data_IF_225751023654
#
_entry.id   IF_225751023654
#
_cell.length_a   1.000
_cell.length_b   1.000
_cell.length_c   1.000
_cell.angle_alpha   90.00
_cell.angle_beta   90.00
_cell.angle_gamma   90.00
#
_symmetry.space_group_name_H-M   'P 1'
#
loop_
_entity.id
_entity.type
_entity.pdbx_description
1 polymer ?
#
# COMPACT_ATOMS: atom_id res chain seq x y z
N UNK A 1 -1.77 24.17 -22.00
CA UNK A 1 -1.79 23.21 -21.27
C UNK A 1 -2.68 23.05 -19.73
N UNK A 2 -3.96 22.54 -19.51
CA UNK A 2 -4.50 22.51 -18.99
C UNK A 2 -3.90 21.99 -17.61
N UNK A 3 -4.09 22.23 -16.17
CA UNK A 3 -3.99 21.80 -14.96
C UNK A 3 -5.02 21.34 -14.58
N UNK A 4 -4.88 20.02 -14.09
CA UNK A 4 -6.06 18.98 -13.96
C UNK A 4 -5.23 19.23 -12.46
N UNK A 5 -7.04 19.59 -11.42
CA UNK A 5 -7.15 18.99 -10.27
C UNK A 5 -7.05 17.16 -9.77
N UNK A 6 -6.35 16.81 -8.80
CA UNK A 6 -6.26 15.46 -8.00
C UNK A 6 -7.59 14.60 -8.22
N UNK A 7 -8.54 15.57 -8.26
CA UNK A 7 -10.17 14.95 -8.34
C UNK A 7 -10.37 14.36 -9.50
N UNK A 8 -10.03 15.38 -10.84
CA UNK A 8 -9.76 15.24 -12.22
C UNK A 8 -8.99 14.19 -12.74
N UNK A 9 -7.66 14.27 -12.70
CA UNK A 9 -6.70 13.67 -13.10
C UNK A 9 -6.53 12.14 -12.38
N UNK A 10 -7.19 11.79 -11.33
CA UNK A 10 -7.16 10.53 -10.54
C UNK A 10 -7.74 9.49 -11.22
N UNK A 11 -9.17 9.47 -11.28
CA UNK A 11 -9.92 8.81 -12.33
C UNK A 11 -9.42 8.28 -13.70
N UNK A 12 -9.01 9.70 -14.44
CA UNK A 12 -8.39 8.94 -15.65
C UNK A 12 -7.05 8.21 -15.70
N UNK A 13 -5.94 8.77 -14.73
CA UNK A 13 -4.84 7.67 -14.40
C UNK A 13 -5.40 6.58 -13.90
N UNK A 14 -6.34 5.86 -13.13
CA UNK A 14 -6.81 4.54 -12.93
C UNK A 14 -7.07 4.28 -14.36
N UNK A 15 -8.25 4.73 -15.05
CA UNK A 15 -9.13 4.16 -16.17
C UNK A 15 -7.68 3.81 -17.20
N UNK A 16 -6.70 4.78 -17.58
CA UNK A 16 -5.20 4.44 -18.22
C UNK A 16 -4.41 3.32 -17.56
N UNK A 17 -4.22 2.68 -16.45
CA UNK A 17 -3.90 2.06 -15.80
C UNK A 17 -4.24 0.43 -16.34
N UNK A 18 -6.22 0.46 -16.02
CA UNK A 18 -7.01 -0.67 -16.07
C UNK A 18 -6.73 -0.36 -17.54
N UNK A 19 -6.63 -0.32 -18.80
CA UNK A 19 -6.88 0.03 -20.01
C UNK A 19 -5.46 -0.99 -20.16
N UNK A 20 -4.09 -0.30 -19.54
CA UNK A 20 -2.68 -0.95 -19.72
C UNK A 20 -3.10 -2.66 -19.35
N UNK A 21 -3.87 -2.86 -18.37
CA UNK A 21 -3.71 -4.00 -17.30
C UNK A 21 -4.63 -5.17 -18.71
N UNK A 22 -5.84 -4.46 -19.06
CA UNK A 22 -6.50 -5.41 -20.30
C UNK A 22 -5.55 -5.60 -21.42
N UNK A 23 -4.82 -4.66 -22.00
CA UNK A 23 -3.95 -4.72 -22.83
C UNK A 23 -3.27 -5.62 -22.95
N UNK A 24 -2.90 -6.45 -21.46
CA UNK A 24 -1.41 -7.11 -21.12
C UNK A 24 0.32 -6.21 -21.40
N UNK A 25 -0.26 -5.35 -21.31
CA UNK A 25 1.07 -4.06 -20.97
C UNK A 25 1.71 -4.79 -19.84
N UNK A 26 3.32 -4.88 -20.24
CA UNK A 26 3.88 -4.87 -18.68
C UNK A 26 3.77 -3.12 -17.93
N UNK A 27 3.07 -2.87 -17.13
CA UNK A 27 2.97 -1.71 -16.45
C UNK A 27 3.26 -1.97 -14.99
N UNK A 28 4.44 -1.17 -13.97
CA UNK A 28 4.36 -0.86 -12.61
C UNK A 28 2.59 -0.50 -12.55
N UNK A 29 2.09 -1.29 -11.81
CA UNK A 29 0.64 -1.16 -11.34
C UNK A 29 0.56 -0.26 -9.98
N UNK A 30 1.63 -0.34 -8.99
CA UNK A 30 1.81 0.69 -7.82
C UNK A 30 2.25 1.97 -8.51
N UNK A 31 2.69 2.48 -9.56
CA UNK A 31 3.19 3.56 -9.53
C UNK A 31 2.60 4.57 -10.82
N UNK A 32 1.70 3.88 -11.96
CA UNK A 32 0.71 4.50 -12.54
C UNK A 32 -0.14 5.50 -12.73
N UNK A 33 -0.86 5.53 -11.07
CA UNK A 33 -2.13 6.34 -10.72
C UNK A 33 -1.46 6.93 -9.53
N UNK A 34 -0.11 7.59 -9.52
CA UNK A 34 0.00 7.98 -7.82
C UNK A 34 1.13 9.60 -8.56
N UNK A 35 0.02 10.36 -8.12
CA UNK A 35 0.74 11.83 -8.23
C UNK A 35 2.00 12.11 -7.71
N UNK A 36 2.60 11.75 -6.56
CA UNK A 36 3.85 11.98 -6.05
C UNK A 36 4.80 11.35 -6.33
N UNK A 37 4.63 10.01 -7.82
CA UNK A 37 5.96 9.59 -8.69
C UNK A 37 6.82 11.20 -9.72
N UNK A 38 8.00 11.05 -9.06
CA UNK A 38 9.17 11.77 -9.71
C UNK A 38 9.75 11.13 -10.80
N UNK A 39 9.09 10.89 -12.22
CA UNK A 39 10.26 10.14 -12.98
C UNK A 39 11.29 10.96 -13.72
N UNK A 40 12.67 9.87 -13.77
CA UNK A 40 13.36 10.58 -14.26
C UNK A 40 13.47 11.44 -15.22
N UNK A 41 14.37 12.41 -15.72
CA UNK A 41 14.18 13.32 -16.88
C UNK A 41 14.94 12.41 -17.96
N UNK A 42 14.50 12.24 -19.31
CA UNK A 42 15.24 11.83 -20.74
C UNK A 42 16.95 12.55 -20.60
N UNK A 43 17.47 11.90 -20.92
CA UNK A 43 18.93 11.58 -21.41
C UNK A 43 19.81 11.81 -19.97
N UNK A 44 19.24 11.39 -18.45
CA UNK A 44 19.28 11.40 -17.46
C UNK A 44 19.64 9.73 -17.22
N UNK A 45 20.97 9.02 -16.27
CA UNK A 45 20.92 7.69 -16.38
C UNK A 45 20.08 7.16 -14.87
N UNK A 46 20.10 6.29 -14.89
CA UNK A 46 19.39 5.85 -13.84
C UNK A 46 20.88 5.16 -12.37
N UNK A 47 21.03 5.57 -11.61
CA UNK A 47 22.08 5.36 -11.00
C UNK A 47 22.12 3.62 -10.15
N UNK A 48 20.87 2.76 -10.59
CA UNK A 48 21.04 1.36 -9.98
C UNK A 48 21.38 0.24 -11.18
N UNK A 49 21.36 0.79 -12.52
CA UNK A 49 21.84 0.11 -13.65
C UNK A 49 22.74 0.62 -14.75
N UNK A 50 22.81 2.41 -14.38
CA UNK A 50 23.53 2.62 -15.70
C UNK A 50 22.77 3.26 -16.90
N UNK A 51 21.70 2.34 -17.25
CA UNK A 51 20.56 2.92 -18.26
C UNK A 51 20.57 4.35 -18.46
N UNK A 52 20.44 4.75 -19.81
CA UNK A 52 19.82 6.05 -19.97
C UNK A 52 18.34 5.89 -20.15
N UNK A 53 17.66 7.31 -19.20
CA UNK A 53 16.73 7.27 -19.75
C UNK A 53 16.01 8.04 -21.42
N UNK A 54 15.53 7.09 -21.83
CA UNK A 54 15.34 7.47 -23.14
C UNK A 54 13.80 7.82 -23.45
N UNK A 55 13.55 9.03 -24.31
CA UNK A 55 12.20 8.71 -24.89
C UNK A 55 11.78 7.90 -26.33
N UNK A 56 10.88 7.02 -25.58
CA UNK A 56 10.47 5.76 -27.10
C UNK A 56 9.59 6.28 -28.25
N UNK A 57 8.89 7.13 -28.15
CA UNK A 57 8.11 7.64 -28.57
C UNK A 57 7.97 9.27 -28.49
N UNK A 58 8.00 10.04 -29.39
CA UNK A 58 7.56 11.29 -29.19
C UNK A 58 6.27 11.58 -29.79
N UNK A 59 5.29 11.60 -28.96
CA UNK A 59 3.98 12.17 -29.31
C UNK A 59 3.70 13.05 -29.11
N UNK A 60 2.27 13.94 -29.75
CA UNK A 60 2.00 15.11 -29.49
C UNK A 60 1.02 15.07 -28.27
N UNK A 61 0.71 16.46 -27.44
CA UNK A 61 0.08 16.36 -26.51
C UNK A 61 -1.35 15.77 -26.96
N UNK A 62 -2.52 15.13 -26.60
CA UNK A 62 -3.70 15.01 -26.48
C UNK A 62 -4.71 15.90 -25.31
N UNK A 63 -5.72 16.26 -26.07
CA UNK A 63 -6.63 16.93 -25.32
C UNK A 63 -6.51 15.96 -24.10
N UNK A 64 -7.25 16.48 -22.65
CA UNK A 64 -8.05 15.70 -21.98
C UNK A 64 -9.12 15.48 -22.36
N UNK A 65 -9.99 15.81 -22.99
CA UNK A 65 -11.74 15.49 -23.78
C UNK A 65 -11.05 14.06 -24.41
N UNK A 66 -10.62 14.34 -25.09
CA UNK A 66 -10.19 13.17 -26.14
C UNK A 66 -9.65 11.70 -25.40
N UNK A 67 -9.05 12.20 -24.28
CA UNK A 67 -8.15 10.66 -23.54
C UNK A 67 -9.60 10.11 -22.65
N UNK A 68 -10.31 11.22 -22.01
CA UNK A 68 -11.91 10.83 -21.08
C UNK A 68 -12.31 10.04 -22.35
N UNK A 69 -12.58 10.38 -23.18
CA UNK A 69 -13.58 9.60 -24.31
C UNK A 69 -12.99 8.60 -24.44
N UNK A 70 -11.60 8.24 -24.95
CA UNK A 70 -10.95 7.24 -25.29
C UNK A 70 -11.05 5.94 -24.22
N UNK A 71 -11.12 6.44 -23.02
CA UNK A 71 -11.02 5.53 -21.98
C UNK A 71 -12.11 5.50 -21.13
N UNK A 72 -13.24 5.46 -21.45
CA UNK A 72 -14.53 5.88 -21.30
C UNK A 72 -15.18 4.34 -21.05
N UNK A 73 -14.94 3.13 -21.58
CA UNK A 73 -14.85 1.77 -21.38
C UNK A 73 -14.38 1.80 -20.37
N UNK A 74 -13.21 1.93 -19.56
CA UNK A 74 -12.68 1.55 -18.34
C UNK A 74 -12.99 2.58 -17.03
N UNK A 75 -13.95 3.80 -16.94
CA UNK A 75 -14.34 4.38 -16.19
C UNK A 75 -15.01 3.46 -15.76
N UNK A 76 -15.88 2.32 -16.29
CA UNK A 76 -17.24 1.48 -16.00
C UNK A 76 -16.83 0.72 -14.63
N UNK A 77 -15.51 0.19 -14.32
CA UNK A 77 -14.90 -1.01 -13.33
C UNK A 77 -13.84 -0.21 -12.75
N UNK A 78 -13.83 1.13 -12.55
CA UNK A 78 -13.30 2.12 -11.34
C UNK A 78 -14.54 2.56 -10.75
N UNK A 79 -14.51 1.93 -9.28
CA UNK A 79 -15.12 2.95 -8.39
C UNK A 79 -15.19 4.08 -8.65
N UNK A 80 -15.98 4.47 -9.11
CA UNK A 80 -15.93 6.52 -9.23
C UNK A 80 -15.23 6.91 -7.96
N UNK A 81 -14.71 7.93 -7.87
CA UNK A 81 -14.22 8.71 -6.89
C UNK A 81 -15.87 8.93 -6.08
N UNK A 82 -15.27 8.43 -5.06
CA UNK A 82 -16.56 8.85 -3.65
C UNK A 82 -16.16 10.16 -3.93
N UNK A 83 -17.78 10.73 -4.33
CA UNK A 83 -17.67 11.98 -4.05
C UNK A 83 -17.46 12.36 -3.06
N UNK A 84 -16.54 13.42 -3.07
CA UNK A 84 -16.50 13.72 -1.65
C UNK A 84 -17.58 14.57 -1.58
N UNK A 85 -18.85 14.21 -1.11
CA UNK A 85 -19.58 15.02 -0.67
C UNK A 85 -18.92 15.64 0.96
N UNK A 86 -18.64 16.89 1.05
CA UNK A 86 -18.81 17.86 1.98
C UNK A 86 -19.91 17.26 2.52
N UNK A 87 -20.13 16.42 3.33
CA UNK A 87 -21.16 16.03 4.32
C UNK A 87 -20.10 16.68 5.41
N UNK A 88 -20.60 17.12 6.03
CA UNK A 88 -20.78 17.64 7.47
C UNK A 88 -19.54 16.45 8.12
N UNK A 89 -18.79 16.27 7.49
CA UNK A 89 -17.81 15.70 8.10
C UNK A 89 -17.34 15.27 9.67
N UNK A 90 -18.18 15.58 10.78
CA UNK A 90 -18.30 15.75 11.90
C UNK A 90 -18.86 14.34 12.37
N UNK A 91 -19.62 14.04 11.50
CA UNK A 91 -20.46 12.85 11.68
C UNK A 91 -19.25 11.60 11.03
N UNK A 92 -19.16 11.55 10.29
CA UNK A 92 -17.46 10.47 9.60
C UNK A 92 -16.66 10.66 10.18
N UNK A 93 -15.93 11.82 10.13
CA UNK A 93 -14.96 11.37 11.56
C UNK A 93 -15.14 10.88 12.71
N UNK A 94 -16.08 11.23 13.49
CA UNK A 94 -16.66 11.09 14.67
C UNK A 94 -17.11 9.26 14.72
N UNK A 95 -17.45 8.77 13.56
CA UNK A 95 -17.47 7.57 12.89
C UNK A 95 -15.71 6.71 13.26
N UNK A 96 -14.93 7.42 12.04
CA UNK A 96 -13.88 6.69 11.91
C UNK A 96 -13.07 6.88 12.79
N UNK A 97 -12.98 8.09 13.66
CA UNK A 97 -12.58 8.04 14.81
C UNK A 97 -12.43 7.28 16.11
N UNK A 98 -13.71 6.63 16.11
CA UNK A 98 -14.18 5.91 16.79
C UNK A 98 -14.10 4.24 16.57
N UNK A 99 -13.22 3.70 15.47
CA UNK A 99 -12.86 2.38 15.47
C UNK A 99 -11.65 2.16 15.59
N UNK A 100 -11.92 1.94 17.16
CA UNK A 100 -10.69 1.38 18.19
C UNK A 100 -10.39 -0.13 17.81
N UNK A 101 -9.46 -0.34 16.99
CA UNK A 101 -9.08 -1.57 16.52
C UNK A 101 -8.83 -2.16 17.92
N UNK A 102 -8.99 -3.40 18.44
CA UNK A 102 -8.66 -3.75 19.58
C UNK A 102 -7.27 -4.74 19.04
N UNK A 103 -6.52 -4.43 20.28
CA UNK A 103 -5.05 -4.34 20.39
C UNK A 103 -4.74 -5.91 20.53
N UNK A 104 -3.31 -6.31 19.25
CA UNK A 104 -3.02 -7.15 19.59
C UNK A 104 -2.01 -7.56 20.18
N UNK A 105 -1.67 -9.09 20.74
CA UNK A 105 -0.55 -9.61 20.88
C UNK A 105 0.19 -9.76 19.90
N UNK A 106 1.52 -9.04 19.81
CA UNK A 106 2.43 -9.43 18.50
C UNK A 106 3.17 -10.78 18.72
N UNK A 107 3.56 -11.65 19.52
CA UNK A 107 4.03 -12.70 19.75
C UNK A 107 2.96 -13.78 19.09
N UNK A 108 1.58 -13.43 19.57
CA UNK A 108 0.48 -14.47 19.62
C UNK A 108 0.37 -14.01 18.01
N UNK A 109 0.17 -13.03 17.55
CA UNK A 109 0.28 -12.79 15.89
C UNK A 109 1.05 -13.43 14.85
N UNK A 110 2.54 -13.36 15.58
CA UNK A 110 3.59 -14.24 15.13
C UNK A 110 3.81 -15.68 15.55
N UNK A 111 3.18 -16.24 16.09
CA UNK A 111 3.18 -17.54 16.43
C UNK A 111 1.74 -18.49 15.83
N UNK A 112 0.95 -17.68 15.25
CA UNK A 112 -0.42 -17.74 14.45
C UNK A 112 -0.51 -17.59 13.03
N UNK A 113 0.43 -15.89 12.22
CA UNK A 113 0.65 -16.11 11.14
C UNK A 113 1.51 -16.46 10.26
N UNK A 114 1.84 -17.19 9.50
CA UNK A 114 2.73 -17.91 8.73
C UNK A 114 3.70 -16.72 7.77
N UNK A 115 3.10 -15.81 7.38
CA UNK A 115 3.57 -14.77 6.67
C UNK A 115 4.61 -13.86 7.37
N UNK A 116 3.88 -13.52 8.81
CA UNK A 116 4.25 -12.48 9.71
C UNK A 116 5.74 -13.74 10.21
N UNK A 117 5.35 -14.92 11.36
CA UNK A 117 6.75 -15.13 11.56
C UNK A 117 7.90 -16.00 10.61
N UNK A 118 7.48 -16.31 9.11
CA UNK A 118 8.40 -16.24 8.30
C UNK A 118 9.40 -14.99 7.98
N UNK A 119 8.81 -13.82 8.06
CA UNK A 119 9.33 -12.52 7.91
C UNK A 119 9.73 -11.78 8.99
N UNK A 120 9.57 -12.19 9.91
CA UNK A 120 10.60 -11.79 11.46
C UNK A 120 11.69 -12.68 11.62
N UNK A 121 11.29 -14.27 11.10
CA UNK A 121 12.56 -15.07 11.01
C UNK A 121 13.45 -14.96 10.06
N UNK A 122 13.36 -14.03 9.06
CA UNK A 122 14.16 -14.34 7.55
C UNK A 122 14.37 -13.18 7.52
N UNK A 123 14.72 -11.97 8.31
CA UNK A 123 14.34 -10.29 7.65
C UNK A 123 15.30 -9.61 6.78
N UNK A 124 16.82 -10.42 6.81
CA UNK A 124 17.62 -10.50 5.33
C UNK A 124 17.22 -10.40 4.23
N UNK A 125 16.01 -11.18 4.19
CA UNK A 125 15.48 -11.18 2.76
C UNK A 125 13.91 -10.66 2.34
N UNK A 126 13.53 -10.01 3.64
CA UNK A 126 12.35 -9.14 3.54
C UNK A 126 13.14 -8.09 2.55
N UNK A 127 12.46 -7.50 1.82
CA UNK A 127 12.02 -6.33 1.07
C UNK A 127 11.52 -4.87 1.79
N UNK A 128 11.21 -3.81 1.22
CA UNK A 128 10.94 -2.72 1.82
C UNK A 128 9.12 -2.59 2.47
N UNK A 129 8.64 -3.31 1.45
CA UNK A 129 7.27 -2.98 1.38
C UNK A 129 6.85 -4.37 2.49
N UNK A 130 6.70 -5.40 2.54
CA UNK A 130 7.14 -6.14 3.26
C UNK A 130 7.09 -6.22 4.60
N UNK A 131 8.71 -4.96 4.78
CA UNK A 131 8.73 -4.52 5.74
C UNK A 131 7.72 -3.90 6.46
N UNK A 132 7.97 -2.86 5.45
CA UNK A 132 6.40 -1.46 6.18
C UNK A 132 5.30 -2.41 5.98
N UNK A 133 4.47 -3.02 5.75
CA UNK A 133 3.64 -4.16 6.35
C UNK A 133 3.55 -4.20 7.52
N UNK A 134 4.89 -5.21 8.42
CA UNK A 134 4.90 -5.78 9.32
C UNK A 134 5.03 -4.82 10.26
N UNK A 135 5.45 -3.57 10.18
CA UNK A 135 5.56 -2.83 11.03
C UNK A 135 3.77 -2.08 11.10
N UNK A 136 2.67 -1.75 10.02
CA UNK A 136 1.88 -1.79 9.90
C UNK A 136 0.95 -2.49 11.07
N UNK A 137 1.05 -3.16 11.05
CA UNK A 137 0.61 -4.87 11.88
C UNK A 137 1.38 -4.31 13.63
N UNK A 138 2.39 -4.28 13.53
CA UNK A 138 2.86 -3.68 14.95
C UNK A 138 2.22 -2.70 15.56
N UNK A 139 1.63 -1.56 14.90
CA UNK A 139 1.41 -0.33 15.23
C UNK A 139 0.10 -0.26 15.88
N UNK A 140 -0.85 -1.67 15.73
CA UNK A 140 -2.07 -2.15 16.29
C UNK A 140 -1.44 -3.09 17.37
N UNK A 141 -0.26 -3.36 17.56
CA UNK A 141 -0.25 -4.31 18.90
C UNK A 141 -0.20 -3.23 20.40
N UNK A 142 -0.10 -4.73 21.29
CA UNK A 142 -0.48 -3.83 22.86
C UNK A 142 0.84 -3.16 23.26
N UNK A 143 2.28 -3.76 22.92
CA UNK A 143 3.49 -2.85 22.73
C UNK A 143 4.33 -2.64 21.37
N UNK A 144 3.34 -1.28 20.47
CA UNK A 144 3.51 -0.96 19.01
C UNK A 144 5.09 -1.02 18.81
N UNK A 145 5.54 -0.11 19.50
CA UNK A 145 7.54 0.39 19.68
C UNK A 145 8.11 -0.70 19.87
N UNK A 146 8.05 -1.56 20.82
CA UNK A 146 8.84 -2.53 21.41
C UNK A 146 8.25 -3.77 20.25
N UNK A 147 7.39 -4.45 19.69
CA UNK A 147 6.73 -5.00 18.43
C UNK A 147 7.52 -4.75 17.29
N UNK A 148 7.49 -3.41 16.79
CA UNK A 148 7.67 -3.08 15.39
C UNK A 148 9.43 -3.08 15.63
N UNK A 149 10.09 -3.11 16.73
CA UNK A 149 11.62 -3.45 16.99
C UNK A 149 12.37 -4.19 16.96
N UNK A 150 11.53 -4.99 17.39
CA UNK A 150 11.75 -6.57 17.37
C UNK A 150 11.57 -7.45 16.23
N UNK A 151 10.14 -7.02 15.53
CA UNK A 151 10.30 -8.09 14.39
C UNK A 151 11.51 -6.85 13.16
N UNK A 152 11.91 -5.79 13.36
CA UNK A 152 12.29 -5.32 12.28
C UNK A 152 14.20 -5.67 12.73
N UNK A 153 14.44 -6.19 13.63
CA UNK A 153 16.02 -6.13 14.32
C UNK A 153 16.73 -6.89 13.16
N UNK A 154 16.66 -7.81 12.38
CA UNK A 154 17.56 -8.37 11.69
C UNK A 154 17.67 -7.77 10.51
N UNK A 155 16.65 -6.96 9.89
CA UNK A 155 16.91 -6.30 8.06
C UNK A 155 18.17 -5.50 8.23
N UNK A 156 18.70 -5.97 6.75
CA UNK A 156 19.72 -5.29 6.94
C UNK A 156 19.82 -3.52 6.61
N UNK A 157 18.78 -2.65 6.77
CA UNK A 157 18.30 -1.33 6.80
C UNK A 157 18.04 -1.05 8.42
N UNK A 158 18.34 -2.05 9.45
CA UNK A 158 17.22 -1.57 10.61
C UNK A 158 18.30 -0.48 11.43
N UNK A 159 17.09 0.38 11.78
CA UNK A 159 17.29 1.26 12.44
C UNK A 159 16.72 1.79 13.20
N UNK A 160 16.99 2.10 14.41
CA UNK A 160 16.21 1.92 15.58
C UNK A 160 14.60 3.34 15.31
N UNK A 161 15.44 4.61 15.03
CA UNK A 161 14.89 5.53 15.00
C UNK A 161 14.36 5.34 13.57
N UNK A 162 14.76 5.00 12.49
CA UNK A 162 13.84 4.95 11.23
C UNK A 162 12.99 4.15 11.58
N UNK A 163 12.66 2.72 12.01
CA UNK A 163 12.01 2.42 12.09
C UNK A 163 10.97 2.46 13.32
N UNK A 164 10.58 3.65 14.23
CA UNK A 164 9.95 4.48 14.82
C UNK A 164 9.28 5.62 14.07
N UNK A 165 10.23 6.00 13.14
CA UNK A 165 9.57 7.18 12.26
C UNK A 165 7.97 5.97 11.72
N UNK A 166 8.72 4.84 10.73
CA UNK A 166 7.74 4.32 10.19
C UNK A 166 6.77 3.92 10.79
N UNK A 167 6.54 3.58 11.94
CA UNK A 167 5.61 3.33 12.55
C UNK A 167 4.18 4.56 13.00
N UNK A 168 5.36 5.50 13.25
CA UNK A 168 4.65 6.76 13.29
C UNK A 168 3.70 7.63 12.05
N UNK A 169 4.27 7.23 10.89
CA UNK A 169 4.05 7.36 9.28
C UNK A 169 2.53 6.40 9.69
N UNK A 170 2.95 5.33 9.90
CA UNK A 170 1.51 4.50 9.72
C UNK A 170 0.61 4.83 10.17
N UNK A 171 0.83 4.96 11.83
CA UNK A 171 -0.52 5.11 12.72
C UNK A 171 -0.95 6.55 12.34
N UNK A 172 -0.52 7.62 11.56
CA UNK A 172 -1.06 9.24 11.27
C UNK A 172 -1.82 8.61 9.62
N UNK A 173 -1.06 7.55 8.37
CA UNK A 173 -1.92 7.90 7.65
C UNK A 173 -2.38 6.52 6.82
N UNK A 174 -3.09 5.59 7.95
CA UNK A 174 -3.15 4.69 7.80
C UNK A 174 -4.69 3.90 8.53
N UNK A 175 -5.65 3.84 7.88
CA UNK A 175 -6.81 3.65 8.59
C UNK A 175 -7.36 2.65 8.98
N UNK A 176 -6.12 1.53 9.63
CA UNK A 176 -6.04 0.02 10.02
C UNK A 176 -4.98 -0.13 9.93
N UNK A 177 -5.11 -1.95 10.83
CA UNK A 177 -3.25 -2.67 10.24
C UNK A 177 -3.33 -3.06 8.77
N UNK A 178 -2.03 -3.81 8.65
CA UNK A 178 -1.72 -3.64 7.30
C UNK A 178 -2.74 -5.03 7.05
N UNK A 179 -3.02 -5.17 5.66
CA UNK A 179 -3.91 -6.23 5.67
C UNK A 179 -3.49 -7.63 5.27
N UNK A 180 -4.15 -8.70 5.09
CA UNK A 180 -3.83 -9.99 4.34
C UNK A 180 -3.51 -10.47 3.09
N UNK A 181 -3.70 -9.05 2.53
CA UNK A 181 -3.88 -8.84 0.94
C UNK A 181 -2.94 -8.28 0.51
N UNK A 182 -2.82 -7.24 1.51
CA UNK A 182 -1.12 -6.42 0.99
C UNK A 182 -0.13 -7.83 1.09
N UNK A 183 0.15 -8.56 2.34
CA UNK A 183 0.97 -9.41 2.88
C UNK A 183 1.27 -10.64 1.60
N UNK A 184 0.02 -11.02 0.71
CA UNK A 184 -0.08 -12.01 -0.32
C UNK A 184 0.42 -10.83 -1.61
N UNK A 185 0.72 -9.94 -1.72
CA UNK A 185 0.70 -8.92 -3.14
C UNK A 185 2.48 -8.84 -3.05
N UNK A 186 2.77 -9.00 -1.44
CA UNK A 186 3.57 -8.24 -1.60
C UNK A 186 5.14 -9.67 -0.87
N UNK A 187 4.39 -10.67 -0.89
CA UNK A 187 4.91 -12.42 -1.03
C UNK A 187 4.02 -13.48 -1.25
N UNK A 188 4.05 -13.37 -2.54
CA UNK A 188 3.15 -14.63 -3.24
C UNK A 188 3.16 -15.78 -2.43
N UNK A 189 2.29 -16.99 -2.49
CA UNK A 189 2.31 -18.14 -1.35
C UNK A 189 2.67 -18.22 -0.50
N UNK A 190 2.40 -16.85 0.29
CA UNK A 190 3.26 -17.18 1.86
C UNK A 190 2.17 -17.53 2.56
N UNK A 191 0.59 -17.15 2.21
CA UNK A 191 -0.61 -17.56 2.77
C UNK A 191 -0.83 -19.17 2.46
N UNK A 192 -0.48 -19.96 1.31
CA UNK A 192 -0.66 -21.05 1.11
C UNK A 192 -0.97 -22.31 1.89
N UNK A 193 -2.51 -22.64 2.05
CA UNK A 193 -2.44 -23.30 3.24
C UNK A 193 -3.19 -22.79 4.58
N UNK A 194 -3.42 -21.20 4.37
CA UNK A 194 -3.55 -20.63 5.45
C UNK A 194 -4.89 -20.57 5.98
N UNK A 195 -5.34 -21.40 7.36
CA UNK A 195 -6.95 -21.85 7.30
C UNK A 195 -7.63 -20.37 8.03
N UNK A 196 -6.87 -19.27 7.98
CA UNK A 196 -7.56 -17.97 8.16
C UNK A 196 -7.75 -16.82 6.86
N UNK A 197 -7.49 -17.78 5.54
CA UNK A 197 -7.45 -16.65 4.70
C UNK A 197 -9.25 -16.70 3.92
N UNK A 198 -9.19 -15.79 3.94
CA UNK A 198 -10.47 -14.91 3.36
C UNK A 198 -11.41 -15.06 4.60
N UNK A 199 -11.04 -15.16 5.73
CA UNK A 199 -11.81 -15.32 7.06
C UNK A 199 -11.53 -13.88 7.71
N UNK A 200 -10.34 -12.98 7.69
CA UNK A 200 -9.56 -11.90 8.32
C UNK A 200 -9.38 -11.49 7.29
N UNK A 201 -9.32 -10.04 7.66
CA UNK A 201 -9.40 -8.88 6.76
C UNK A 201 -7.00 -8.46 7.37
N UNK A 202 -6.87 -8.86 8.20
CA UNK A 202 -5.24 -8.45 8.59
C UNK A 202 -5.04 -9.40 9.72
N UNK A 203 -3.47 -10.07 9.97
CA UNK A 203 -3.17 -10.53 10.64
C UNK A 203 -2.91 -10.35 12.01
N UNK A 204 -3.36 -8.69 12.53
CA UNK A 204 -3.71 -8.48 14.00
C UNK A 204 -4.48 -9.04 14.53
N UNK A 205 -5.58 -9.75 13.62
CA UNK A 205 -7.35 -10.05 14.34
C UNK A 205 -6.61 -11.79 14.84
N UNK A 206 -5.77 -12.31 14.68
CA UNK A 206 -5.31 -13.26 15.39
C UNK A 206 -4.49 -13.16 16.84
N UNK A 207 -4.33 -12.18 16.95
CA UNK A 207 -3.23 -11.80 18.14
C UNK A 207 -4.71 -11.37 19.40
N UNK A 208 -5.57 -10.65 18.70
CA UNK A 208 -6.82 -9.91 19.38
C UNK A 208 -7.37 -11.15 20.97
N UNK A 209 -7.06 -10.54 21.92
CA UNK A 209 -7.50 -11.28 23.28
C UNK A 209 -9.06 -10.89 23.72
N UNK A 210 -10.19 -11.62 23.12
CA UNK A 210 -11.19 -10.85 23.97
C UNK A 210 -11.26 -11.46 25.67
N UNK A 211 -11.59 -10.52 26.55
CA UNK A 211 -11.73 -10.49 27.87
C UNK A 211 -13.52 -11.58 27.58
N UNK A 212 -13.32 -12.30 28.72
CA UNK A 212 -14.32 -13.20 28.99
C UNK A 212 -15.33 -12.76 30.09
#
# INVERSE_FOLDING_TARGET
TEELEPQDWKPLANAMKQAALDKEFKIDAGLTANSALVLRPVGTHNPKNGNEVKLLVDAEPVEVSTLTESLSYFYRDVPGPQEDHTRDNTLLENLVSKQEFPLAVGSIVKSKCKQIDWAVDNQDKVDEPLWYDLIGVAAFCTDPDKTALEWSKGHPKFDEHATLQKLTHWKESASGPATCAKFEIDRPNGCRGCKYKGKIGSPARLGVQYQE
#
